data_IF_630315332486
#
_entry.id   IF_630315332486
#
_cell.length_a   1.000
_cell.length_b   1.000
_cell.length_c   1.000
_cell.angle_alpha   90.00
_cell.angle_beta   90.00
_cell.angle_gamma   90.00
#
_symmetry.space_group_name_H-M   'P 1'
#
loop_
_entity.id
_entity.type
_entity.pdbx_description
1 polymer ?
#
# COMPACT_ATOMS: atom_id res chain seq x y z
N UNK A 1 -18.92 -52.25 31.96
CA UNK A 1 -17.72 -51.65 31.53
C UNK A 1 -17.88 -50.65 30.99
N UNK A 2 -17.75 -49.03 31.05
CA UNK A 2 -17.99 -47.88 30.79
C UNK A 2 -16.90 -47.50 29.78
N UNK A 3 -17.00 -47.11 28.54
CA UNK A 3 -16.50 -46.19 27.49
C UNK A 3 -15.95 -44.88 28.08
N UNK A 4 -14.82 -44.23 28.37
CA UNK A 4 -14.27 -43.17 28.88
C UNK A 4 -14.42 -42.33 27.57
N UNK A 5 -15.25 -41.20 27.23
CA UNK A 5 -14.78 -40.36 26.25
C UNK A 5 -13.80 -39.16 26.78
N UNK A 6 -13.27 -39.37 25.06
CA UNK A 6 -11.54 -38.56 25.28
C UNK A 6 -12.57 -37.38 24.67
N UNK A 7 -12.11 -35.95 25.33
CA UNK A 7 -12.76 -35.02 25.08
C UNK A 7 -11.22 -34.17 24.07
N UNK A 8 -11.05 -34.11 23.15
CA UNK A 8 -10.16 -33.76 22.46
C UNK A 8 -10.60 -31.89 21.96
N UNK A 9 -10.08 -31.41 22.67
CA UNK A 9 -10.01 -29.96 22.79
C UNK A 9 -9.09 -29.30 21.73
N UNK A 10 -9.53 -28.66 20.24
CA UNK A 10 -9.06 -28.51 19.50
C UNK A 10 -8.74 -26.69 19.58
N UNK A 11 -7.85 -26.65 19.86
CA UNK A 11 -6.77 -25.12 20.24
C UNK A 11 -7.07 -24.33 19.15
N UNK A 12 -8.05 -23.97 18.30
CA UNK A 12 -8.42 -23.03 17.00
C UNK A 12 -6.79 -21.83 17.48
N UNK A 13 -5.48 -21.75 17.18
CA UNK A 13 -4.99 -20.97 16.87
C UNK A 13 -5.41 -19.40 16.32
N UNK A 14 -5.83 -18.05 17.21
CA UNK A 14 -6.48 -17.20 16.43
C UNK A 14 -5.39 -16.59 15.90
N UNK A 15 -4.73 -16.22 15.03
CA UNK A 15 -4.15 -15.35 14.23
C UNK A 15 -4.27 -14.11 14.37
N UNK A 16 -3.90 -13.83 15.63
CA UNK A 16 -3.96 -11.86 15.89
C UNK A 16 -3.13 -11.38 14.80
N UNK A 17 -3.53 -10.88 13.52
CA UNK A 17 -2.81 -10.05 12.47
C UNK A 17 -2.88 -8.79 13.74
N UNK A 18 -1.84 -8.27 13.86
CA UNK A 18 -1.50 -7.76 14.51
C UNK A 18 -1.61 -6.26 14.22
N UNK A 19 -2.39 -4.46 14.44
CA UNK A 19 -2.11 -3.44 13.77
C UNK A 19 -2.33 -3.00 12.19
N UNK A 20 -3.51 -2.42 11.99
CA UNK A 20 -4.01 -2.10 10.28
C UNK A 20 -4.01 -0.95 10.31
N UNK A 21 -3.49 0.19 11.50
CA UNK A 21 -3.36 1.29 11.17
C UNK A 21 -1.95 1.96 12.42
N UNK A 22 -1.77 3.03 11.96
CA UNK A 22 -0.44 2.91 12.73
C UNK A 22 -0.85 3.81 14.21
N UNK A 23 -0.43 4.09 15.01
CA UNK A 23 -0.60 4.48 16.46
C UNK A 23 -0.61 5.79 16.75
N UNK A 24 0.80 6.29 15.81
CA UNK A 24 1.75 7.42 16.07
C UNK A 24 2.42 8.10 14.44
N UNK A 25 2.77 9.21 14.32
CA UNK A 25 3.57 9.39 13.34
C UNK A 25 2.69 10.75 12.89
N UNK A 26 3.05 11.29 11.42
CA UNK A 26 2.43 12.34 10.91
C UNK A 26 0.71 11.80 10.83
N UNK A 27 -0.18 13.12 11.25
CA UNK A 27 -1.68 12.64 10.62
C UNK A 27 -1.38 12.88 9.30
N UNK A 28 -2.58 11.66 8.10
CA UNK A 28 -2.74 11.19 7.24
C UNK A 28 -3.14 12.44 6.97
N UNK A 29 -4.68 13.22 7.55
CA UNK A 29 -5.28 14.47 6.77
C UNK A 29 -6.01 13.72 5.92
N UNK A 30 -6.41 12.94 5.38
CA UNK A 30 -6.83 12.12 4.03
C UNK A 30 -8.20 12.25 3.87
N UNK A 31 -8.62 13.32 3.34
CA UNK A 31 -9.11 13.90 2.45
C UNK A 31 -9.64 14.12 1.00
N UNK A 32 -11.30 14.53 0.60
CA UNK A 32 -11.04 14.95 -0.86
C UNK A 32 -10.32 15.93 -1.60
N UNK A 33 -9.83 17.03 -0.83
CA UNK A 33 -8.67 18.11 -0.83
C UNK A 33 -7.26 17.45 -0.70
N UNK A 34 -6.81 16.74 0.62
CA UNK A 34 -5.83 16.72 0.96
C UNK A 34 -4.89 15.33 0.66
N UNK A 35 -5.76 14.23 -0.14
CA UNK A 35 -5.33 12.86 0.11
C UNK A 35 -4.53 12.64 -1.28
N UNK A 36 -3.35 11.79 -0.63
CA UNK A 36 -2.29 11.79 -1.96
C UNK A 36 -3.18 11.11 -3.26
N UNK A 37 -2.46 11.12 -4.26
CA UNK A 37 -3.66 10.68 -5.94
C UNK A 37 -3.08 9.16 -5.83
N UNK A 38 -3.37 8.32 -5.33
CA UNK A 38 -3.61 6.74 -5.03
C UNK A 38 -3.49 6.40 -6.62
N UNK A 39 -4.44 6.82 -7.14
CA UNK A 39 -4.07 5.97 -8.49
C UNK A 39 -3.29 6.63 -9.26
N UNK A 40 -2.70 7.37 -9.88
CA UNK A 40 -1.41 7.55 -9.67
C UNK A 40 -0.60 6.69 -9.49
N UNK A 41 -0.42 6.97 -8.22
CA UNK A 41 0.79 6.43 -7.09
C UNK A 41 0.67 4.58 -8.21
N UNK A 42 -0.51 4.24 -7.82
CA UNK A 42 -0.77 2.55 -8.41
C UNK A 42 -0.54 2.26 -10.01
N UNK A 43 -0.23 3.64 -10.94
CA UNK A 43 0.40 3.31 -12.17
C UNK A 43 1.89 2.77 -11.97
N UNK A 44 2.17 2.92 -11.05
CA UNK A 44 3.48 2.60 -11.02
C UNK A 44 4.08 1.42 -10.26
N UNK A 45 3.22 1.04 -9.68
CA UNK A 45 3.00 -0.15 -8.40
C UNK A 45 2.52 -1.63 -9.35
N UNK A 46 1.44 -1.46 -10.35
CA UNK A 46 0.72 -2.21 -10.44
C UNK A 46 1.83 -3.13 -11.43
N UNK A 47 1.77 -4.37 -11.80
CA UNK A 47 2.65 -5.78 -12.88
C UNK A 47 2.18 -6.42 -11.57
N UNK A 48 3.41 -7.49 -12.39
CA UNK A 48 3.81 -8.66 -12.06
C UNK A 48 4.99 -8.80 -10.85
N UNK A 49 4.69 -9.48 -9.51
CA UNK A 49 5.14 -9.48 -8.43
C UNK A 49 5.99 -11.23 -8.82
N UNK A 50 7.01 -11.52 -8.34
CA UNK A 50 7.82 -12.75 -8.06
C UNK A 50 8.25 -13.04 -6.64
N UNK A 51 7.88 -13.96 -6.08
CA UNK A 51 9.26 -14.28 -4.94
C UNK A 51 10.81 -14.49 -5.34
N UNK A 52 10.85 -14.59 -6.17
CA UNK A 52 12.23 -15.09 -6.78
C UNK A 52 12.84 -13.78 -7.37
N UNK A 53 12.03 -13.03 -7.75
CA UNK A 53 12.03 -11.55 -8.35
C UNK A 53 11.93 -10.22 -7.43
N UNK A 54 11.38 -9.53 -7.78
CA UNK A 54 10.68 -8.00 -7.35
C UNK A 54 9.46 -8.23 -6.67
N UNK A 55 9.65 -9.06 -5.31
CA UNK A 55 8.34 -8.98 -4.47
C UNK A 55 8.34 -7.60 -3.66
N UNK A 56 8.66 -6.95 -3.66
CA UNK A 56 8.33 -5.25 -2.94
C UNK A 56 8.49 -4.41 -3.85
N UNK A 57 7.38 -3.46 -4.41
CA UNK A 57 7.79 -2.21 -4.94
C UNK A 57 7.07 -0.69 -3.98
N UNK A 58 7.86 0.13 -4.24
CA UNK A 58 7.93 1.31 -3.39
C UNK A 58 7.50 2.61 -4.48
N UNK A 59 6.77 3.83 -3.84
CA UNK A 59 6.70 4.72 -4.65
C UNK A 59 6.39 6.12 -3.68
N UNK A 60 6.82 7.10 -3.04
CA UNK A 60 7.05 8.25 -2.73
C UNK A 60 6.18 9.29 -3.85
N UNK A 61 5.06 10.28 -2.85
CA UNK A 61 4.18 11.28 -3.04
C UNK A 61 4.38 12.86 -2.32
N UNK A 62 4.73 13.46 -2.30
CA UNK A 62 4.36 14.42 -2.01
C UNK A 62 2.72 15.13 -1.90
N UNK A 63 2.30 15.20 -0.81
CA UNK A 63 0.67 16.05 -1.10
C UNK A 63 0.52 17.88 -0.85
N UNK A 64 -0.35 18.07 -1.14
CA UNK A 64 -0.56 19.11 -1.56
C UNK A 64 -0.49 19.74 0.39
N UNK A 65 -0.39 19.36 1.53
CA UNK A 65 -0.20 19.69 2.53
C UNK A 65 1.88 19.65 2.65
N UNK A 66 2.58 19.24 1.49
CA UNK A 66 3.75 19.37 1.58
C UNK A 66 4.14 18.05 2.52
N UNK A 67 3.50 17.06 3.02
CA UNK A 67 3.80 15.78 3.62
C UNK A 67 4.21 14.74 2.40
N UNK A 68 5.11 14.05 2.92
CA UNK A 68 5.73 12.79 2.42
C UNK A 68 4.73 11.39 2.43
N UNK A 69 4.59 11.03 1.74
CA UNK A 69 3.86 9.68 1.66
C UNK A 69 4.64 8.71 0.85
N UNK A 70 5.21 7.74 1.65
CA UNK A 70 5.72 6.10 1.58
C UNK A 70 4.70 4.96 1.39
N UNK A 71 4.65 4.64 -0.07
CA UNK A 71 3.39 3.92 -0.28
C UNK A 71 4.31 2.47 -0.73
N UNK A 72 3.71 1.30 0.22
CA UNK A 72 4.45 -0.02 -0.56
C UNK A 72 3.61 -1.06 -0.47
N UNK A 73 3.72 -1.74 -1.83
CA UNK A 73 3.33 -3.12 -2.32
C UNK A 73 4.21 -4.01 -1.78
N UNK A 74 3.83 -5.05 -1.35
CA UNK A 74 4.86 -6.77 -1.39
C UNK A 74 4.06 -7.71 -1.38
N UNK A 75 4.36 -8.45 -2.03
CA UNK A 75 3.76 -9.82 -2.08
C UNK A 75 4.41 -11.15 -1.55
N UNK A 76 3.07 -11.32 -0.91
CA UNK A 76 3.02 -12.31 0.54
C UNK A 76 2.47 -13.75 0.30
N UNK A 77 2.04 -13.35 -1.47
CA UNK A 77 1.08 -14.91 -1.67
C UNK A 77 2.18 -16.33 -1.64
N UNK A 78 1.48 -17.24 -1.80
CA UNK A 78 1.98 -18.77 -2.04
C UNK A 78 2.16 -19.14 -3.55
N UNK A 79 2.17 -18.31 -4.34
CA UNK A 79 1.67 -18.89 -5.46
C UNK A 79 3.72 -18.42 -5.89
N UNK A 80 4.37 -18.52 -7.15
CA UNK A 80 5.64 -17.89 -7.49
C UNK A 80 5.83 -16.56 -8.13
N UNK A 81 4.40 -15.63 -8.45
CA UNK A 81 4.17 -14.76 -8.62
C UNK A 81 2.44 -14.28 -8.74
N UNK A 82 2.20 -13.33 -9.00
CA UNK A 82 1.03 -12.75 -8.82
C UNK A 82 1.02 -11.44 -9.62
N UNK A 83 0.06 -11.03 -10.75
CA UNK A 83 0.10 -9.53 -10.91
C UNK A 83 -1.19 -8.56 -9.92
N UNK A 84 -0.79 -7.71 -9.77
CA UNK A 84 -1.61 -6.92 -9.00
C UNK A 84 -2.50 -5.77 -10.31
N UNK A 85 -3.74 -5.68 -9.95
CA UNK A 85 -4.03 -4.35 -11.17
C UNK A 85 -4.07 -3.43 -10.00
N UNK A 86 -4.75 -2.25 -11.08
CA UNK A 86 -4.93 -1.00 -10.09
C UNK A 86 -5.95 -0.88 -9.46
N UNK A 87 -7.43 -1.54 -9.72
CA UNK A 87 -8.70 -1.73 -8.58
C UNK A 87 -7.90 -2.38 -7.51
N UNK A 88 -7.15 -3.38 -7.26
CA UNK A 88 -7.10 -3.85 -6.32
C UNK A 88 -5.53 -3.04 -5.82
N UNK A 89 -4.69 -2.85 -6.02
CA UNK A 89 -3.37 -1.55 -5.95
C UNK A 89 -4.68 -0.52 -4.95
N UNK A 90 -5.62 0.38 -5.21
CA UNK A 90 -6.00 1.19 -5.31
C UNK A 90 -6.84 0.73 -3.93
N UNK A 91 -7.53 -0.13 -3.85
CA UNK A 91 -8.49 -0.25 -2.67
C UNK A 91 -7.38 -0.46 -1.03
N UNK A 92 -6.31 -1.51 -1.69
CA UNK A 92 -5.56 -1.78 -0.76
C UNK A 92 -4.65 -0.44 -0.29
N UNK A 93 -4.24 0.24 -0.51
CA UNK A 93 -2.78 1.64 -0.34
C UNK A 93 -4.29 2.67 0.37
N UNK A 94 -5.46 2.74 -0.26
CA UNK A 94 -6.69 3.57 -0.11
C UNK A 94 -7.23 3.20 1.15
N UNK A 95 -7.31 1.85 1.95
CA UNK A 95 -7.44 1.31 3.35
C UNK A 95 -6.83 1.61 4.07
N UNK A 96 -5.40 1.49 3.90
CA UNK A 96 -4.28 1.93 4.70
C UNK A 96 -4.10 3.57 4.99
N UNK A 97 -4.15 4.17 4.25
CA UNK A 97 -3.80 5.84 4.14
C UNK A 97 -5.08 6.00 4.83
N UNK A 98 -6.17 5.73 4.92
CA UNK A 98 -7.71 6.53 5.56
C UNK A 98 -7.38 6.26 7.22
N UNK A 99 -6.44 5.71 7.88
CA UNK A 99 -6.03 5.91 8.97
C UNK A 99 -5.67 6.58 9.25
N UNK A 100 -5.67 7.29 10.46
CA UNK A 100 -5.18 8.65 11.00
C UNK A 100 -3.78 8.46 10.75
N UNK A 101 -2.70 8.04 10.93
CA UNK A 101 -1.22 8.23 11.21
C UNK A 101 -1.07 7.18 9.88
N UNK A 102 -1.52 7.12 8.92
CA UNK A 102 -1.46 6.15 7.81
C UNK A 102 -1.80 4.45 8.40
N UNK A 103 -0.84 3.43 7.77
CA UNK A 103 -0.98 1.90 8.07
C UNK A 103 -0.32 0.94 7.78
N UNK A 104 -0.25 0.13 7.85
CA UNK A 104 -0.01 -1.84 7.25
C UNK A 104 -0.68 -2.57 7.21
N UNK A 105 -0.99 -3.12 6.68
CA UNK A 105 -1.64 -4.61 6.45
C UNK A 105 -1.07 -5.56 5.40
N UNK A 106 -1.25 -6.73 6.53
CA UNK A 106 -1.48 -7.95 5.02
C UNK A 106 -2.58 -8.63 5.16
N UNK A 107 -3.22 -8.56 3.74
CA UNK A 107 -4.58 -9.18 3.02
C UNK A 107 -4.05 -10.12 2.03
N UNK A 108 -4.63 -11.19 2.10
CA UNK A 108 -5.24 -12.02 0.83
C UNK A 108 -3.24 -12.05 0.52
N UNK A 109 -3.21 -11.93 -0.76
CA UNK A 109 -1.37 -12.16 -1.56
C UNK A 109 -0.44 -11.14 -1.27
N UNK A 110 -1.13 -9.87 -0.17
CA UNK A 110 -0.34 -8.78 -0.17
C UNK A 110 -0.06 -8.31 1.07
N UNK A 111 0.80 -7.28 1.15
CA UNK A 111 0.78 -6.42 1.86
C UNK A 111 1.33 -5.28 1.21
N UNK A 112 -0.05 -4.32 2.14
CA UNK A 112 -0.01 -2.63 1.60
C UNK A 112 0.81 -1.85 2.81
N UNK A 113 0.91 -0.33 2.53
CA UNK A 113 1.43 0.23 3.31
C UNK A 113 1.07 1.61 2.65
N UNK A 114 1.15 2.50 3.69
CA UNK A 114 0.31 4.07 2.91
C UNK A 114 0.90 4.83 4.30
N UNK A 115 2.13 5.58 4.64
CA UNK A 115 2.43 6.00 5.87
C UNK A 115 2.75 7.75 5.06
N UNK A 116 2.18 8.43 5.60
CA UNK A 116 2.46 10.19 6.02
C UNK A 116 3.54 10.48 6.79
N UNK A 117 4.58 11.04 6.21
CA UNK A 117 5.21 11.57 7.16
C UNK A 117 6.63 13.34 6.85
N UNK A 118 6.79 13.72 7.51
CA UNK A 118 7.33 15.17 7.29
C UNK A 118 8.17 15.07 6.22
N UNK A 119 8.18 16.28 5.27
CA UNK A 119 8.73 16.73 4.50
C UNK A 119 8.16 16.46 3.02
N UNK A 120 9.55 16.07 2.40
CA UNK A 120 8.97 16.10 0.86
C UNK A 120 9.62 14.56 0.48
N UNK A 121 9.23 14.32 -0.74
CA UNK A 121 9.95 13.04 -1.23
C UNK A 121 11.28 13.94 -1.76
N UNK A 122 12.37 12.79 -1.60
CA UNK A 122 13.50 12.38 -2.23
C UNK A 122 13.36 13.01 -3.79
N UNK A 123 13.99 13.82 -4.71
CA UNK A 123 13.91 14.27 -5.78
C UNK A 123 14.21 12.67 -6.72
N UNK A 124 14.91 11.40 -6.35
CA UNK A 124 15.15 10.38 -6.84
C UNK A 124 14.08 9.54 -6.79
N UNK A 125 12.83 9.73 -6.36
CA UNK A 125 11.77 8.92 -5.57
C UNK A 125 10.54 10.01 -5.94
N UNK A 126 10.67 11.37 -6.25
CA UNK A 126 9.75 11.89 -6.08
C UNK A 126 8.52 11.68 -8.11
N UNK A 127 7.54 11.41 -7.89
CA UNK A 127 6.23 11.47 -8.69
C UNK A 127 5.82 12.93 -8.82
N UNK A 128 6.75 13.53 -9.61
CA UNK A 128 6.21 15.17 -10.10
C UNK A 128 5.29 15.20 -10.74
N UNK A 129 4.12 15.94 -10.10
CA UNK A 129 3.07 16.41 -11.13
C UNK A 129 3.29 16.79 -12.32
N UNK A 130 4.06 17.61 -12.52
CA UNK A 130 4.60 18.57 -13.45
C UNK A 130 4.76 17.52 -14.42
N UNK A 131 4.48 16.21 -14.71
CA UNK A 131 5.26 15.34 -15.70
C UNK A 131 3.85 14.75 -16.37
N UNK A 132 2.78 15.26 -15.86
CA UNK A 132 1.23 14.37 -16.63
C UNK A 132 0.56 15.53 -17.51
N UNK A 133 1.18 16.81 -17.52
CA UNK A 133 0.77 17.81 -18.57
C UNK A 133 1.33 17.47 -19.55
N UNK A 134 1.26 17.24 -20.61
CA UNK A 134 2.22 16.46 -21.83
C UNK A 134 2.60 17.16 -21.75
N UNK A 135 3.95 16.43 -22.77
CA UNK A 135 5.16 16.86 -23.83
C UNK A 135 3.38 17.03 -24.92
N UNK A 136 3.06 18.23 -25.45
CA UNK A 136 2.39 18.89 -26.44
C UNK A 136 3.91 19.02 -27.25
N UNK A 137 4.23 18.46 -28.01
CA UNK A 137 4.94 18.87 -29.56
C UNK A 137 4.44 19.71 -30.32
N UNK A 138 4.66 21.00 -30.37
CA UNK A 138 4.57 22.15 -30.88
C UNK A 138 5.56 21.58 -31.90
N UNK A 139 5.54 20.66 -32.86
CA UNK A 139 6.24 20.56 -34.38
C UNK A 139 5.87 22.22 -34.91
N UNK A 140 6.45 23.10 -35.10
CA UNK A 140 6.65 24.59 -35.55
C UNK A 140 6.08 23.40 -37.35
N UNK A 141 4.97 24.09 -38.18
CA UNK A 141 4.72 23.99 -39.35
C UNK A 141 4.52 25.62 -39.90
#
# INVERSE_FOLDING_TARGET
MQPKQLLVAVLSTVSLVAATCYTGGRASNFNEENSPRIDIICEKLVGTYSKTGKSTRAACYTDTLKSRWDFEISYIGSAESRTIDIAECRSGLEAEAKCTYGGRRRYSNWEYMSDPNEGACPRALEMNMTSIVGHIDYEEY
#
